data_IF_433622494838
#
_entry.id   IF_433622494838
#
_cell.length_a   1.000
_cell.length_b   1.000
_cell.length_c   1.000
_cell.angle_alpha   90.00
_cell.angle_beta   90.00
_cell.angle_gamma   90.00
#
_symmetry.space_group_name_H-M   'P 1'
#
loop_
_entity.id
_entity.type
_entity.pdbx_description
1 polymer ?
#
# COMPACT_ATOMS: atom_id res chain seq x y z
N UNK A 1 -0.89 5.29 -5.27
CA UNK A 1 -0.25 7.20 -5.05
C UNK A 1 -1.78 7.70 -5.03
N UNK A 2 -2.00 8.70 -3.73
CA UNK A 2 -2.72 9.85 -3.81
C UNK A 2 -2.14 11.88 -4.03
N UNK A 3 -2.15 12.46 -4.65
CA UNK A 3 -1.98 13.36 -4.89
C UNK A 3 -1.75 14.59 -3.41
N UNK A 4 -0.67 15.46 -3.39
CA UNK A 4 -0.85 16.01 -1.75
C UNK A 4 -1.90 16.54 -2.10
N UNK A 5 -2.15 17.94 -2.50
CA UNK A 5 -3.55 18.55 -2.87
C UNK A 5 -4.77 17.80 -2.04
N UNK A 6 -4.80 16.60 -2.95
CA UNK A 6 -6.27 15.94 -3.02
C UNK A 6 -5.99 15.31 -1.43
N UNK A 7 -5.03 14.57 -0.89
CA UNK A 7 -5.24 14.31 0.14
C UNK A 7 -5.17 15.23 1.70
N UNK A 8 -4.89 16.50 1.47
CA UNK A 8 -4.87 17.17 2.31
C UNK A 8 -6.54 17.83 2.03
N UNK A 9 -7.02 18.03 1.02
CA UNK A 9 -8.64 18.64 0.39
C UNK A 9 -9.77 17.89 0.81
N UNK A 10 -9.54 16.26 0.82
CA UNK A 10 -10.41 15.21 0.71
C UNK A 10 -9.71 14.23 1.80
N UNK A 11 -9.49 14.21 2.78
CA UNK A 11 -9.24 13.57 3.90
C UNK A 11 -10.35 11.88 4.20
N UNK A 12 -11.21 12.73 4.21
CA UNK A 12 -12.45 11.57 4.43
C UNK A 12 -12.52 10.39 2.85
N UNK A 13 -12.43 10.89 1.94
CA UNK A 13 -11.69 9.95 0.72
C UNK A 13 -10.92 9.05 0.39
N UNK A 14 -9.78 9.63 1.33
CA UNK A 14 -8.55 9.09 0.90
C UNK A 14 -8.98 8.02 2.24
N UNK A 15 -9.30 8.21 3.21
CA UNK A 15 -9.66 7.35 4.39
C UNK A 15 -10.99 6.28 3.82
N UNK A 16 -11.55 6.79 3.03
CA UNK A 16 -13.18 5.84 2.74
C UNK A 16 -12.12 4.76 1.66
N UNK A 17 -11.20 5.22 0.39
CA UNK A 17 -10.64 4.48 -0.17
C UNK A 17 -9.44 3.34 0.82
N UNK A 18 -9.00 3.63 1.58
CA UNK A 18 -8.42 2.48 2.62
C UNK A 18 -8.74 1.34 3.33
N UNK A 19 -10.43 1.92 3.53
CA UNK A 19 -11.17 1.29 4.32
C UNK A 19 -11.58 0.03 2.86
N UNK A 20 -11.87 0.56 2.01
CA UNK A 20 -12.15 -0.94 0.85
C UNK A 20 -11.03 -1.42 0.48
N UNK A 21 -9.62 -0.64 0.76
CA UNK A 21 -8.44 -1.39 -0.04
C UNK A 21 -7.94 -2.65 1.35
N UNK A 22 -8.64 -2.15 2.34
CA UNK A 22 -8.15 -3.18 3.83
C UNK A 22 -9.26 -4.31 3.78
N UNK A 23 -10.37 -4.15 2.93
CA UNK A 23 -11.25 -5.19 3.13
C UNK A 23 -11.32 -6.00 1.84
N UNK A 24 -10.21 -5.52 0.53
CA UNK A 24 -9.64 -6.26 -0.31
C UNK A 24 -8.96 -7.26 0.24
N UNK A 25 -8.04 -6.74 1.11
CA UNK A 25 -6.73 -7.46 1.68
C UNK A 25 -7.58 -8.80 2.73
N UNK A 26 -8.60 -8.25 3.59
CA UNK A 26 -9.42 -9.21 4.20
C UNK A 26 -9.97 -10.57 3.50
N UNK A 27 -10.33 -9.54 2.16
CA UNK A 27 -11.27 -10.52 0.79
C UNK A 27 -9.84 -11.67 0.19
N UNK A 28 -9.00 -11.40 0.16
CA UNK A 28 -7.86 -12.22 -0.43
C UNK A 28 -7.94 -12.97 0.51
N UNK A 29 -7.30 -12.89 2.08
CA UNK A 29 -6.83 -13.77 3.39
C UNK A 29 -8.22 -14.72 3.32
N UNK A 30 -9.04 -14.34 3.78
CA UNK A 30 -9.82 -15.13 4.30
C UNK A 30 -11.71 -15.58 3.06
N UNK A 31 -11.42 -15.09 1.91
CA UNK A 31 -12.26 -15.74 0.83
C UNK A 31 -11.62 -15.47 -0.47
N UNK A 32 -10.20 -16.29 -0.73
CA UNK A 32 -9.88 -16.24 -1.42
C UNK A 32 -10.23 -16.70 -3.28
N UNK A 33 -11.32 -17.60 -3.09
CA UNK A 33 -12.37 -17.81 -4.04
C UNK A 33 -12.83 -16.25 -4.65
N UNK A 34 -13.44 -15.66 -3.36
CA UNK A 34 -14.50 -14.13 -4.10
C UNK A 34 -13.53 -13.31 -4.55
N UNK A 35 -12.13 -13.55 -3.93
CA UNK A 35 -10.85 -12.45 -4.33
C UNK A 35 -10.81 -12.79 -5.72
N UNK A 36 -10.43 -14.08 -6.08
CA UNK A 36 -10.23 -14.37 -8.06
C UNK A 36 -11.62 -14.10 -8.24
N UNK A 37 -12.52 -14.66 -8.48
CA UNK A 37 -13.75 -13.92 -9.10
C UNK A 37 -13.96 -12.87 -9.14
N UNK A 38 -13.78 -11.72 -8.36
CA UNK A 38 -13.69 -10.29 -9.09
C UNK A 38 -12.40 -9.87 -9.79
N UNK A 39 -11.58 -10.63 -9.33
CA UNK A 39 -9.91 -10.12 -10.17
C UNK A 39 -10.21 -10.65 -11.28
N UNK A 40 -10.63 -12.17 -11.89
CA UNK A 40 -10.89 -12.75 -13.22
C UNK A 40 -11.86 -11.69 -13.99
N UNK A 41 -13.35 -11.39 -13.23
CA UNK A 41 -14.07 -10.22 -13.96
C UNK A 41 -13.51 -8.72 -14.59
N UNK A 42 -12.34 -8.34 -13.48
CA UNK A 42 -11.86 -6.93 -13.91
C UNK A 42 -11.04 -7.02 -15.19
N UNK A 43 -9.89 -8.24 -14.85
CA UNK A 43 -8.82 -8.09 -15.72
C UNK A 43 -9.47 -9.36 -17.03
N UNK A 44 -10.36 -9.89 -17.03
CA UNK A 44 -10.95 -10.51 -18.49
C UNK A 44 -9.86 -11.74 -18.42
N UNK A 45 -10.22 -12.74 -17.03
CA UNK A 45 -9.19 -13.64 -17.66
C UNK A 45 -10.15 -15.01 -16.55
N UNK A 46 -9.86 -16.00 -16.14
CA UNK A 46 -10.42 -17.29 -15.60
C UNK A 46 -10.04 -17.02 -14.34
N UNK A 47 -11.02 -17.60 -13.03
CA UNK A 47 -11.11 -17.49 -11.63
C UNK A 47 -10.05 -18.35 -11.76
N UNK A 48 -9.50 -19.55 -12.09
CA UNK A 48 -8.39 -20.62 -12.17
C UNK A 48 -6.74 -19.77 -11.81
N UNK A 49 -7.31 -18.66 -13.08
CA UNK A 49 -5.45 -17.83 -13.28
C UNK A 49 -5.77 -16.63 -12.22
N UNK A 50 -6.27 -16.02 -12.05
CA UNK A 50 -6.57 -15.33 -11.10
C UNK A 50 -5.80 -16.07 -9.88
N UNK A 51 -7.10 -16.29 -9.37
CA UNK A 51 -6.73 -17.21 -7.94
C UNK A 51 -4.99 -17.80 -8.18
N UNK A 52 -4.29 -18.62 -9.12
CA UNK A 52 -3.04 -18.86 -9.47
C UNK A 52 -1.85 -17.58 -8.82
N UNK A 53 -2.15 -16.36 -9.48
CA UNK A 53 -1.58 -14.93 -9.76
C UNK A 53 -1.60 -14.76 -8.47
N UNK A 54 -3.09 -14.79 -7.49
CA UNK A 54 -3.06 -14.32 -6.10
C UNK A 54 -2.04 -14.56 -4.98
N UNK A 55 -1.77 -16.32 -5.55
CA UNK A 55 -0.72 -16.92 -4.63
C UNK A 55 0.57 -16.70 -4.75
N UNK A 56 1.22 -16.01 -5.76
CA UNK A 56 2.33 -15.22 -6.04
C UNK A 56 2.65 -13.93 -4.89
N UNK A 57 1.72 -13.26 -5.32
CA UNK A 57 1.86 -12.46 -4.19
C UNK A 57 1.78 -12.52 -3.06
N UNK A 58 2.76 -11.52 -2.14
CA UNK A 58 2.48 -11.25 -0.89
C UNK A 58 1.43 -9.96 -0.65
N UNK A 59 0.40 -10.58 0.02
CA UNK A 59 -0.63 -9.32 0.73
C UNK A 59 -0.77 -9.36 1.76
N UNK A 60 -0.46 -8.11 2.76
CA UNK A 60 0.05 -7.57 3.93
C UNK A 60 -1.61 -7.39 4.78
N UNK A 61 -1.74 -7.99 5.76
CA UNK A 61 -2.74 -7.61 6.84
C UNK A 61 -3.05 -5.82 7.09
N UNK A 62 -4.28 -5.71 7.09
CA UNK A 62 -4.22 -4.07 7.39
C UNK A 62 -3.36 -3.99 8.64
N UNK A 63 -3.04 -4.86 9.61
CA UNK A 63 -2.37 -4.02 11.29
C UNK A 63 -1.05 -4.95 10.29
N UNK A 64 -0.23 -5.60 9.60
CA UNK A 64 0.84 -5.17 8.64
C UNK A 64 1.31 -4.17 8.11
N UNK A 65 0.01 -3.37 7.72
CA UNK A 65 0.45 -2.41 6.49
C UNK A 65 0.51 -0.87 7.42
N UNK A 66 -0.31 -1.08 8.63
CA UNK A 66 0.15 0.07 9.99
C UNK A 66 1.25 -0.34 10.75
N UNK A 67 2.19 -1.34 10.44
CA UNK A 67 3.32 -1.59 11.35
C UNK A 67 4.47 -0.69 11.08
N UNK A 68 5.08 -0.55 12.17
CA UNK A 68 6.76 0.01 11.79
C UNK A 68 7.52 -0.46 10.84
N UNK A 69 7.04 -1.54 10.50
CA UNK A 69 8.12 -1.79 9.09
C UNK A 69 7.50 -1.76 7.86
N UNK A 70 6.07 -1.13 7.59
CA UNK A 70 5.81 -1.04 6.64
C UNK A 70 5.43 0.85 6.63
N UNK A 71 3.92 0.80 6.59
CA UNK A 71 3.58 2.47 6.33
C UNK A 71 3.20 3.18 7.84
N UNK A 72 3.74 2.38 9.01
CA UNK A 72 3.79 2.84 10.22
C UNK A 72 2.10 3.56 10.69
N UNK A 73 1.99 4.54 11.52
CA UNK A 73 1.21 5.37 12.13
C UNK A 73 0.97 6.54 11.91
N UNK A 74 -0.35 7.09 12.59
CA UNK A 74 0.18 8.46 12.56
C UNK A 74 0.73 9.57 13.40
N UNK A 75 1.57 9.99 12.15
CA UNK A 75 2.71 10.67 12.41
C UNK A 75 4.31 9.87 13.19
N UNK A 76 3.89 8.61 12.73
CA UNK A 76 5.42 7.87 12.99
C UNK A 76 5.20 7.00 11.55
N UNK A 77 6.14 7.29 10.34
CA UNK A 77 6.03 6.60 9.14
C UNK A 77 7.23 5.56 9.12
N UNK A 78 6.55 4.26 9.15
CA UNK A 78 7.75 2.96 9.34
C UNK A 78 8.57 3.01 8.15
N UNK A 79 9.27 1.66 8.05
CA UNK A 79 10.40 1.53 7.09
C UNK A 79 10.15 1.40 5.51
N UNK A 80 9.02 1.22 5.45
CA UNK A 80 8.80 1.41 3.57
C UNK A 80 9.39 2.75 3.13
N UNK A 81 9.96 4.19 4.25
CA UNK A 81 10.62 5.28 4.19
C UNK A 81 12.21 4.83 3.08
N UNK A 82 12.45 3.85 4.16
CA UNK A 82 13.88 3.60 4.11
C UNK A 82 14.31 2.43 3.01
N UNK A 83 13.21 1.25 2.84
CA UNK A 83 13.29 0.58 2.09
C UNK A 83 13.06 1.32 0.12
N UNK A 84 12.32 2.48 0.06
CA UNK A 84 12.33 3.46 -1.12
C UNK A 84 13.70 4.25 -0.99
N UNK A 85 14.65 4.62 0.22
CA UNK A 85 15.64 5.56 -0.04
C UNK A 85 16.47 4.66 -0.74
N UNK A 86 16.75 3.35 0.24
CA UNK A 86 17.81 1.99 -0.73
C UNK A 86 17.35 1.60 -1.72
N UNK A 87 16.03 1.75 -2.53
CA UNK A 87 16.18 1.61 -4.00
C UNK A 87 16.25 2.81 -4.97
N UNK A 88 16.41 4.44 -4.19
CA UNK A 88 16.79 5.44 -4.75
C UNK A 88 17.94 5.64 -4.72
N UNK A 89 19.16 5.21 -4.02
CA UNK A 89 20.40 4.85 -3.40
C UNK A 89 20.62 4.36 -4.94
N UNK A 90 19.96 2.69 -4.86
CA UNK A 90 20.81 1.69 -5.95
C UNK A 90 20.61 2.61 -7.37
N UNK A 91 19.58 3.13 -7.86
CA UNK A 91 19.18 3.38 -9.17
C UNK A 91 20.10 4.86 -9.22
N UNK A 92 20.54 5.44 -8.68
CA UNK A 92 21.79 6.63 -8.39
C UNK A 92 23.01 6.05 -8.70
N UNK A 93 23.30 4.99 -8.54
CA UNK A 93 24.35 4.43 -8.17
C UNK A 93 24.85 3.75 -9.92
N UNK A 94 23.71 3.45 -10.07
CA UNK A 94 23.44 2.80 -11.52
C UNK A 94 23.14 3.35 -12.74
N UNK A 95 23.22 5.03 -12.21
CA UNK A 95 22.77 6.49 -13.13
C UNK A 95 21.81 6.34 -13.61
N UNK A 96 20.68 5.68 -13.32
CA UNK A 96 20.01 5.87 -13.65
C UNK A 96 18.69 7.15 -13.24
N UNK A 97 19.26 7.26 -12.31
CA UNK A 97 18.49 8.97 -11.78
C UNK A 97 20.14 10.19 -10.73
N UNK A 98 20.16 11.20 -11.38
CA UNK A 98 21.23 12.12 -10.88
C UNK A 98 22.13 12.16 -9.29
N UNK A 99 21.04 12.15 -8.32
CA UNK A 99 21.28 11.70 -7.20
C UNK A 99 19.64 10.64 -6.38
N UNK A 100 19.87 9.93 -5.16
CA UNK A 100 18.69 10.03 -4.25
C UNK A 100 18.63 10.70 -3.20
N UNK A 101 17.41 11.27 -2.94
CA UNK A 101 16.99 11.60 -1.96
C UNK A 101 17.35 11.40 -0.78
N UNK A 102 16.80 12.12 0.25
CA UNK A 102 17.49 11.77 1.59
C UNK A 102 16.33 11.02 2.31
N UNK A 103 16.23 10.78 3.59
CA UNK A 103 15.40 9.81 4.01
C UNK A 103 13.72 10.70 4.47
N UNK A 104 14.61 11.87 4.75
CA UNK A 104 13.21 12.74 5.10
C UNK A 104 12.09 12.71 4.47
N UNK A 105 12.46 13.00 2.85
CA UNK A 105 11.77 13.16 1.23
C UNK A 105 10.61 12.24 1.72
N UNK A 106 11.33 10.75 1.73
CA UNK A 106 10.40 9.72 1.82
C UNK A 106 9.69 9.69 3.12
N UNK A 107 9.98 9.66 4.35
CA UNK A 107 9.26 10.06 5.24
C UNK A 107 8.05 10.72 5.23
N UNK A 108 8.44 12.42 4.58
CA UNK A 108 7.20 13.13 4.39
C UNK A 108 5.91 12.86 2.79
N UNK A 109 6.62 11.92 2.36
CA UNK A 109 5.63 11.36 1.01
C UNK A 109 5.11 10.42 1.89
N UNK A 110 5.04 9.68 2.47
CA UNK A 110 4.00 8.76 3.57
C UNK A 110 3.15 9.40 4.12
N UNK A 111 2.01 9.43 3.34
CA UNK A 111 1.00 9.43 4.42
C UNK A 111 -0.08 9.12 5.39
N UNK A 112 0.81 8.79 6.77
CA UNK A 112 0.13 8.08 7.86
C UNK A 112 -0.88 8.84 8.46
N UNK A 113 -1.37 9.72 8.02
CA UNK A 113 -2.97 10.24 8.80
C UNK A 113 -3.81 9.23 8.70
N UNK A 114 -4.22 9.13 9.89
CA UNK A 114 -5.60 8.55 10.52
C UNK A 114 -5.35 6.45 9.86
N UNK A 115 -4.15 6.21 10.21
CA UNK A 115 -3.56 4.86 10.62
C UNK A 115 -2.98 5.03 11.68
N UNK A 116 -3.19 4.03 12.83
CA UNK A 116 -3.83 2.52 12.21
C UNK A 116 -5.40 2.78 12.03
N UNK A 117 -5.91 3.27 12.68
CA UNK A 117 -7.22 2.92 13.17
C UNK A 117 -8.56 3.54 12.27
N UNK A 118 -7.77 3.95 11.09
CA UNK A 118 -8.77 3.89 9.53
C UNK A 118 -9.12 2.42 9.21
N UNK A 119 -7.85 1.95 9.07
CA UNK A 119 -7.58 0.63 8.67
C UNK A 119 -8.71 -0.33 9.81
N UNK A 120 -8.76 -0.43 11.31
CA UNK A 120 -9.88 -0.94 12.19
C UNK A 120 -11.31 -1.08 11.08
N UNK A 121 -11.67 -2.32 10.83
CA UNK A 121 -13.14 -2.30 9.96
C UNK A 121 -13.93 -2.01 11.37
N UNK A 122 -15.10 -1.31 10.82
CA UNK A 122 -16.67 -1.14 11.14
C UNK A 122 -17.17 -1.95 10.97
#
# INVERSE_FOLDING_TARGET
MVSTPFAEQHPEVVDTWRKVEARALETVRNDPQAAAQAVAAEIGTTPENAASQLKQGVFLSPQELASAEWLGTDGAPGNLAQNLQSAAQFLAAQKQIPTAPDLATFQKAIYTKGLPDVLAAG
#
